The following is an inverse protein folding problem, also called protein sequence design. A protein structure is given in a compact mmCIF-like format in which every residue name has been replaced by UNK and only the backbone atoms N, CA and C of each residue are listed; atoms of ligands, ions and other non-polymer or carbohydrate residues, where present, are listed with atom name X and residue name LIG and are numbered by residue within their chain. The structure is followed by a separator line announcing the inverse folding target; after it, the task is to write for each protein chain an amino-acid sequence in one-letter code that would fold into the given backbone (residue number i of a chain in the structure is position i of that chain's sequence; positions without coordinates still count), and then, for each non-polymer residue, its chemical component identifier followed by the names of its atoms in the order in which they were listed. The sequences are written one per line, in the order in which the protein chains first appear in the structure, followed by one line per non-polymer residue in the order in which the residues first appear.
data_IF_362374914793
#
_entry.id   IF_362374914793
#
_cell.length_a   1.000
_cell.length_b   1.000
_cell.length_c   1.000
_cell.angle_alpha   90.00
_cell.angle_beta   90.00
_cell.angle_gamma   90.00
#
_symmetry.space_group_name_H-M   'P 1'
#
loop_
_entity.id
_entity.type
_entity.pdbx_description
1 polymer ?
#
# COMPACT_ATOMS: atom_id res chain seq x y z
N UNK A 1 0.36 4.61 23.60
CA UNK A 1 0.99 3.59 23.03
C UNK A 1 0.97 4.22 21.66
N UNK A 2 1.48 3.98 20.23
CA UNK A 2 1.67 3.97 19.04
C UNK A 2 0.37 2.97 18.51
N UNK A 3 -0.15 3.84 17.11
CA UNK A 3 -1.28 3.24 16.77
C UNK A 3 -0.02 2.57 15.47
N UNK A 4 -1.12 1.07 14.97
CA UNK A 4 -0.77 0.12 14.22
C UNK A 4 -0.44 0.32 13.30
N UNK A 5 -1.06 1.40 12.54
CA UNK A 5 -0.57 1.78 10.97
C UNK A 5 0.28 2.70 11.34
N UNK A 6 0.86 3.43 11.85
CA UNK A 6 2.33 3.79 12.63
C UNK A 6 3.28 2.90 12.63
N UNK A 7 3.21 1.71 13.46
CA UNK A 7 4.08 0.64 13.06
C UNK A 7 4.51 -0.47 11.73
N UNK A 8 3.02 -0.43 10.96
CA UNK A 8 3.66 -0.67 9.91
C UNK A 8 4.68 0.16 8.94
N UNK A 9 4.57 1.66 9.33
CA UNK A 9 5.28 2.97 8.32
C UNK A 9 6.54 2.82 9.05
N UNK A 10 6.66 2.23 10.68
CA UNK A 10 7.77 2.89 11.22
C UNK A 10 8.88 1.40 10.90
N UNK A 11 8.02 0.16 10.37
CA UNK A 11 9.22 -0.72 9.84
C UNK A 11 9.42 -0.64 8.18
N UNK A 12 9.18 0.43 7.37
CA UNK A 12 9.41 0.98 5.97
C UNK A 12 11.27 0.90 5.94
N UNK A 13 12.18 1.78 7.05
CA UNK A 13 13.28 1.08 6.93
C UNK A 13 13.85 -0.25 6.91
N UNK A 14 13.83 -1.24 7.74
CA UNK A 14 13.67 -2.41 7.58
C UNK A 14 13.56 -3.27 6.51
N UNK A 15 12.47 -2.88 5.82
CA UNK A 15 12.09 -3.75 4.61
C UNK A 15 13.07 -3.00 3.25
N UNK A 16 13.43 -1.80 3.59
CA UNK A 16 14.01 -1.30 2.51
C UNK A 16 15.89 -1.61 2.87
N UNK A 17 15.78 -1.74 3.88
CA UNK A 17 17.54 -1.85 4.53
C UNK A 17 18.07 -3.39 4.15
N UNK A 18 16.64 -4.14 3.89
CA UNK A 18 16.81 -5.96 3.82
C UNK A 18 17.37 -5.53 2.02
N UNK A 19 16.11 -5.22 1.17
CA UNK A 19 16.57 -5.09 -0.27
C UNK A 19 17.85 -4.00 -0.56
N UNK A 20 18.21 -3.26 0.28
CA UNK A 20 19.47 -2.72 0.11
C UNK A 20 20.79 -3.61 0.31
N UNK A 21 21.04 -4.56 1.39
CA UNK A 21 22.27 -5.39 1.80
C UNK A 21 22.15 -5.88 0.34
N UNK A 22 21.40 -6.67 -0.36
CA UNK A 22 21.39 -7.50 -1.50
C UNK A 22 21.86 -6.90 -2.50
N UNK A 23 21.16 -5.41 -2.88
CA UNK A 23 21.68 -4.71 -3.83
C UNK A 23 23.20 -4.40 -3.75
N UNK A 24 23.61 -3.61 -2.51
CA UNK A 24 25.16 -4.00 -2.48
C UNK A 24 26.08 -4.86 -2.56
N UNK A 25 25.37 -6.26 -2.10
CA UNK A 25 26.49 -7.43 -2.69
C UNK A 25 26.28 -7.76 -3.86
N UNK A 26 25.13 -7.07 -4.42
CA UNK A 26 25.07 -7.36 -5.93
C UNK A 26 26.50 -6.96 -6.60
N UNK A 27 26.10 -5.30 -6.32
CA UNK A 27 27.45 -4.44 -6.73
C UNK A 27 28.49 -4.84 -6.72
N UNK A 28 29.36 -5.95 -5.15
CA UNK A 28 30.16 -6.49 -5.23
C UNK A 28 30.71 -7.43 -6.27
N UNK A 29 29.96 -7.85 -6.28
CA UNK A 29 30.34 -9.17 -7.22
C UNK A 29 29.75 -9.04 -8.73
N UNK A 30 29.39 -8.00 -9.28
CA UNK A 30 29.26 -7.74 -10.39
C UNK A 30 30.06 -8.14 -11.86
N UNK A 31 31.65 -8.12 -11.04
CA UNK A 31 32.24 -7.77 -12.12
C UNK A 31 33.38 -9.23 -11.45
N UNK A 32 32.65 -10.26 -10.94
CA UNK A 32 33.41 -11.88 -10.26
C UNK A 32 32.67 -12.75 -10.12
N UNK A 33 31.68 -12.72 -10.73
CA UNK A 33 30.65 -14.15 -10.40
C UNK A 33 29.23 -13.62 -11.37
N UNK A 34 28.90 -13.53 -12.62
CA UNK A 34 28.11 -13.04 -12.91
C UNK A 34 26.28 -14.61 -12.98
N UNK A 35 26.96 -15.23 -12.43
CA UNK A 35 25.38 -15.86 -12.20
C UNK A 35 25.01 -16.02 -10.95
N UNK A 36 25.69 -15.48 -9.92
CA UNK A 36 25.55 -14.91 -8.61
C UNK A 36 24.81 -13.82 -8.90
N UNK A 37 25.60 -12.94 -9.58
CA UNK A 37 24.67 -11.33 -9.95
C UNK A 37 23.56 -11.47 -9.99
N UNK A 38 23.38 -12.13 -11.40
CA UNK A 38 21.94 -12.39 -11.79
C UNK A 38 21.45 -13.03 -11.15
N UNK A 39 21.14 -13.91 -9.99
CA UNK A 39 20.57 -14.50 -9.43
C UNK A 39 20.01 -13.59 -8.07
N UNK A 40 20.95 -13.13 -7.44
CA UNK A 40 20.86 -11.70 -6.41
C UNK A 40 19.93 -10.59 -7.12
N UNK A 41 20.14 -10.19 -8.12
CA UNK A 41 19.33 -9.32 -8.77
C UNK A 41 17.71 -9.60 -9.07
N UNK A 42 17.66 -11.08 -9.30
CA UNK A 42 16.55 -11.51 -9.47
C UNK A 42 15.90 -11.59 -8.44
N UNK A 43 16.24 -12.12 -7.59
CA UNK A 43 15.89 -12.28 -5.85
C UNK A 43 15.41 -11.28 -5.54
N UNK A 44 16.19 -10.06 -5.44
CA UNK A 44 16.16 -8.66 -5.14
C UNK A 44 14.49 -8.42 -5.58
N UNK A 45 14.47 -8.27 -6.82
CA UNK A 45 13.45 -7.96 -7.80
C UNK A 45 11.66 -8.55 -7.41
N UNK A 46 11.96 -10.13 -7.04
CA UNK A 46 10.69 -10.72 -6.61
C UNK A 46 10.83 -10.00 -4.81
N UNK A 47 11.55 -10.11 -4.11
CA UNK A 47 11.48 -9.75 -2.77
C UNK A 47 10.87 -8.24 -2.72
N UNK A 48 11.16 -7.71 -3.51
CA UNK A 48 10.63 -6.32 -3.62
C UNK A 48 9.16 -6.08 -3.60
N UNK A 49 8.94 -6.58 -4.72
CA UNK A 49 7.38 -7.06 -4.78
C UNK A 49 6.58 -7.31 -3.41
N UNK A 50 6.99 -8.54 -2.90
CA UNK A 50 6.85 -9.37 -1.73
C UNK A 50 6.96 -8.76 -0.82
N UNK A 51 8.01 -7.46 -0.22
CA UNK A 51 8.04 -6.34 0.84
C UNK A 51 6.87 -4.81 0.51
N UNK A 52 6.62 -4.53 -0.66
CA UNK A 52 5.19 -4.01 -0.94
C UNK A 52 4.20 -5.05 -0.40
N UNK A 53 3.74 -5.97 -0.99
CA UNK A 53 2.85 -6.43 -0.98
C UNK A 53 2.31 -6.17 0.88
N UNK A 54 3.37 -6.93 1.83
CA UNK A 54 3.25 -7.19 3.12
C UNK A 54 3.19 -5.69 3.76
N UNK A 55 3.89 -4.74 3.26
CA UNK A 55 3.64 -3.38 3.36
C UNK A 55 2.24 -3.17 3.16
N UNK A 56 1.84 -3.35 2.33
CA UNK A 56 0.42 -2.92 1.99
C UNK A 56 -0.97 -3.60 2.85
N UNK A 57 -0.49 -5.05 2.98
CA UNK A 57 -1.42 -5.38 4.06
C UNK A 57 -1.22 -5.15 5.59
N UNK A 58 0.08 -5.01 5.81
CA UNK A 58 0.45 -4.47 7.42
C UNK A 58 -0.64 -3.10 7.50
N UNK A 59 -0.55 -2.41 6.25
CA UNK A 59 -0.45 -0.40 6.73
C UNK A 59 -2.72 -0.31 6.59
N UNK A 60 -2.93 -1.55 5.73
CA UNK A 60 -4.28 -1.66 5.69
C UNK A 60 -4.81 -2.46 6.85
N UNK A 61 -4.21 -3.25 7.53
CA UNK A 61 -5.21 -3.70 8.94
C UNK A 61 -4.74 -2.70 9.93
N UNK A 62 -3.36 -2.52 10.05
CA UNK A 62 -3.21 -1.40 11.05
C UNK A 62 -4.40 -0.54 11.39
N UNK A 63 -4.64 0.49 10.23
CA UNK A 63 -5.68 1.02 10.12
C UNK A 63 -7.14 0.47 10.21
N UNK A 64 -7.41 -0.32 9.76
CA UNK A 64 -8.74 -1.13 10.54
C UNK A 64 -9.17 -1.44 12.15
N UNK A 65 -7.54 -1.39 12.65
CA UNK A 65 -7.35 -2.14 13.97
C UNK A 65 -7.28 -0.84 14.96
N UNK A 66 -6.82 0.31 14.49
CA UNK A 66 -6.26 1.76 15.12
C UNK A 66 -8.00 2.19 15.14
N UNK A 67 -8.99 2.13 14.21
CA UNK A 67 -10.54 2.35 13.94
C UNK A 67 -11.09 1.15 14.48
N UNK A 68 -10.91 0.43 14.68
CA UNK A 68 -11.42 -0.43 16.03
C UNK A 68 -11.18 -0.40 17.60
N UNK A 69 -9.88 0.00 17.83
CA UNK A 69 -9.72 0.84 18.90
C UNK A 69 -9.81 2.06 19.24
N UNK A 70 -9.61 3.17 18.80
CA UNK A 70 -10.14 4.25 18.20
C UNK A 70 -11.50 4.80 18.04
N UNK A 71 -12.35 3.94 17.75
CA UNK A 71 -13.92 4.37 17.42
C UNK A 71 -15.19 3.49 18.29
N UNK A 72 -15.57 3.25 19.02
CA UNK A 72 -16.36 2.13 19.33
C UNK A 72 -17.63 2.48 18.31
N UNK A 73 -18.14 2.97 18.36
CA UNK A 73 -19.43 3.40 17.67
C UNK A 73 -19.29 2.82 15.85
N UNK A 74 -20.11 1.69 15.32
CA UNK A 74 -20.02 1.39 14.01
C UNK A 74 -20.55 2.38 12.90
N UNK A 75 -21.42 3.28 13.80
CA UNK A 75 -21.54 4.59 12.95
C UNK A 75 -21.17 5.72 12.32
N UNK A 76 -19.74 5.63 13.83
CA UNK A 76 -18.81 6.84 13.26
C UNK A 76 -17.70 6.24 12.29
N UNK A 77 -17.60 5.12 11.82
CA UNK A 77 -16.75 4.59 10.92
C UNK A 77 -17.19 5.13 9.68
N UNK A 78 -15.90 5.07 8.84
CA UNK A 78 -15.98 5.55 7.52
C UNK A 78 -17.08 4.52 6.82
N UNK A 79 -17.90 4.91 5.66
CA UNK A 79 -19.04 4.57 5.32
C UNK A 79 -18.92 2.99 4.36
N UNK A 80 -17.60 3.77 3.73
CA UNK A 80 -17.33 2.24 2.93
C UNK A 80 -16.96 0.61 4.02
N UNK A 81 -16.35 1.64 5.11
CA UNK A 81 -15.77 0.21 5.75
C UNK A 81 -17.35 -0.20 6.77
N UNK A 82 -18.27 0.57 6.98
CA UNK A 82 -19.43 -0.50 7.41
C UNK A 82 -20.04 -1.20 5.92
N UNK A 83 -19.82 -0.76 4.91
CA UNK A 83 -20.84 -1.46 4.01
C UNK A 83 -19.70 -2.73 3.52
N UNK A 84 -18.33 -2.45 3.65
CA UNK A 84 -17.44 -3.39 3.18
C UNK A 84 -17.74 -4.60 4.58
N UNK A 85 -17.82 -4.13 5.51
CA UNK A 85 -18.17 -5.07 6.45
C UNK A 85 -19.38 -6.19 6.35
N UNK A 86 -20.24 -5.44 6.42
CA UNK A 86 -21.76 -5.80 6.23
C UNK A 86 -21.79 -6.64 4.68
N UNK A 87 -21.23 -6.23 3.91
CA UNK A 87 -20.91 -6.80 2.35
C UNK A 87 -20.76 -8.88 2.90
N UNK A 88 -19.29 -8.26 3.50
CA UNK A 88 -18.65 -9.94 3.59
C UNK A 88 -19.95 -10.99 4.45
N UNK A 89 -20.57 -9.98 5.89
CA UNK A 89 -21.87 -11.20 5.87
C UNK A 89 -22.67 -11.18 5.05
N UNK A 90 -23.27 -10.11 4.29
CA UNK A 90 -24.24 -10.40 3.31
C UNK A 90 -24.30 -11.45 2.24
N UNK A 91 -22.82 -12.06 1.50
CA UNK A 91 -22.58 -12.87 0.82
C UNK A 91 -22.76 -14.31 1.57
N UNK A 92 -24.27 -14.78 1.58
CA UNK A 92 -24.15 -15.93 1.69
C UNK A 92 -25.25 -17.04 1.05
N UNK A 93 -25.10 -18.67 0.68
CA UNK A 93 -24.95 -18.93 -0.05
C UNK A 93 -26.84 -18.97 -0.47
N UNK A 94 -27.39 -19.04 -1.42
CA UNK A 94 -28.60 -19.02 -1.73
C UNK A 94 -29.47 -18.01 -2.09
N UNK A 95 -28.65 -16.59 -1.54
CA UNK A 95 -29.32 -15.31 -1.41
C UNK A 95 -29.36 -14.60 -3.28
N UNK A 96 -30.07 -13.87 -3.95
CA UNK A 96 -29.85 -13.43 -4.64
C UNK A 96 -29.17 -12.18 -5.18
N UNK A 97 -28.53 -11.59 -6.20
CA UNK A 97 -27.81 -10.41 -5.98
C UNK A 97 -28.51 -9.42 -6.07
N UNK A 98 -29.36 -9.41 -6.30
CA UNK A 98 -30.27 -8.07 -6.61
C UNK A 98 -30.81 -7.68 -5.01
N UNK A 99 -30.57 -8.75 -3.89
CA UNK A 99 -30.81 -8.50 -2.66
C UNK A 99 -29.96 -8.53 -2.05
N UNK A 100 -28.79 -8.17 -2.04
CA UNK A 100 -27.48 -7.93 -1.52
C UNK A 100 -27.41 -6.81 -0.84
N UNK A 101 -28.16 -5.55 -1.52
CA UNK A 101 -27.88 -4.15 -1.11
C UNK A 101 -28.72 -4.00 -0.11
N UNK A 102 -29.89 -4.27 -0.12
CA UNK A 102 -30.91 -4.24 0.64
C UNK A 102 -30.84 -4.75 2.31
N UNK A 103 -29.88 -6.12 1.98
CA UNK A 103 -29.41 -6.91 3.01
C UNK A 103 -28.08 -6.13 3.77
N UNK A 104 -27.19 -5.25 3.23
CA UNK A 104 -26.35 -4.86 3.21
C UNK A 104 -26.74 -3.28 4.02
N UNK A 105 -28.33 -2.74 3.91
CA UNK A 105 -27.96 -1.70 4.45
C UNK A 105 -29.27 -2.12 5.79
N UNK A 106 -29.83 -2.99 5.94
CA UNK A 106 -30.42 -3.64 6.89
C UNK A 106 -29.07 -3.79 7.83
N UNK A 107 -28.50 -4.58 7.87
CA UNK A 107 -27.22 -4.94 8.41
C UNK A 107 -26.00 -3.76 8.91
N UNK A 108 -25.94 -2.61 8.18
CA UNK A 108 -25.80 -1.10 8.58
C UNK A 108 -26.41 -0.56 9.99
N UNK A 109 -27.76 -0.91 9.27
CA UNK A 109 -29.24 -0.32 10.44
C UNK A 109 -28.45 -1.33 12.24
N UNK A 110 -28.34 -2.45 11.90
CA UNK A 110 -28.67 -3.00 13.23
C UNK A 110 -27.32 -3.02 13.74
N UNK A 111 -26.36 -2.75 12.97
CA UNK A 111 -24.66 -2.35 13.68
C UNK A 111 -25.07 -0.70 14.00
N UNK A 112 -25.52 -0.09 13.53
CA UNK A 112 -25.45 1.03 14.00
C UNK A 112 -25.84 1.52 15.43
N UNK A 113 -26.48 0.52 16.02
CA UNK A 113 -26.80 0.56 17.45
C UNK A 113 -26.14 -0.93 18.02
N UNK A 114 -26.03 -1.26 17.56
CA UNK A 114 -25.26 -2.77 18.03
C UNK A 114 -23.72 -2.41 17.94
N UNK A 115 -23.23 -1.93 18.71
CA UNK A 115 -21.42 -1.93 18.95
C UNK A 115 -21.12 -3.55 18.24
N UNK A 116 -20.11 -3.65 17.07
CA UNK A 116 -19.25 -4.43 16.76
C UNK A 116 -17.52 -3.84 16.23
N UNK A 117 -16.67 -5.14 16.37
CA UNK A 117 -15.83 -4.41 15.67
C UNK A 117 -15.69 -5.08 14.19
N UNK A 118 -14.90 -4.44 13.49
CA UNK A 118 -14.95 -4.37 11.84
C UNK A 118 -13.54 -5.73 12.09
N UNK A 119 -14.09 -6.76 11.53
CA UNK A 119 -13.30 -7.79 11.08
C UNK A 119 -13.50 -7.67 9.48
N UNK A 120 -12.35 -7.33 8.66
CA UNK A 120 -12.55 -7.58 7.74
C UNK A 120 -11.53 -8.93 7.73
N UNK A 121 -11.62 -10.09 7.77
CA UNK A 121 -11.34 -11.81 7.40
C UNK A 121 -9.76 -11.87 6.98
N UNK A 122 -9.14 -12.30 7.19
CA UNK A 122 -7.53 -12.46 6.67
C UNK A 122 -7.60 -12.63 5.46
N UNK A 123 -7.46 -11.59 4.35
CA UNK A 123 -7.45 -11.63 3.04
C UNK A 123 -7.28 -13.13 2.43
N UNK A 124 -8.69 -13.31 2.17
CA UNK A 124 -9.18 -14.96 1.53
C UNK A 124 -8.74 -14.37 0.11
N UNK A 125 -7.23 -15.25 -0.48
CA UNK A 125 -6.79 -15.43 -1.54
C UNK A 125 -8.25 -16.38 -2.66
N UNK A 126 -9.23 -16.72 -2.19
CA UNK A 126 -10.76 -16.75 -2.83
C UNK A 126 -11.12 -15.95 -3.58
N UNK A 127 -11.12 -14.60 -2.62
CA UNK A 127 -11.96 -13.81 -3.29
C UNK A 127 -11.24 -12.65 -4.46
N UNK A 128 -10.07 -12.44 -4.34
CA UNK A 128 -8.83 -11.82 -5.01
C UNK A 128 -8.75 -12.83 -5.62
N UNK A 129 -8.85 -13.45 -7.40
CA UNK A 129 -7.78 -14.02 -7.89
C UNK A 129 -6.47 -13.49 -8.11
N UNK A 130 -5.41 -14.29 -8.04
CA UNK A 130 -4.30 -13.97 -7.70
C UNK A 130 -3.90 -12.40 -8.36
N UNK A 131 -3.69 -11.37 -8.02
CA UNK A 131 -3.67 -10.28 -8.35
C UNK A 131 -2.57 -9.98 -8.01
N UNK A 132 -1.38 -9.61 -8.41
CA UNK A 132 0.03 -8.80 -7.58
C UNK A 132 -0.65 -7.71 -7.43
N UNK A 133 0.10 -6.89 -6.27
CA UNK A 133 -0.21 -6.02 -5.60
C UNK A 133 0.37 -4.52 -6.86
N UNK A 134 -0.41 -4.49 -7.70
CA UNK A 134 -0.66 -3.70 -8.86
C UNK A 134 -1.30 -2.50 -8.78
N UNK A 135 -0.97 -1.52 -9.22
CA UNK A 135 -1.86 -0.02 -8.76
C UNK A 135 -3.44 -0.19 -8.44
N UNK A 136 -4.32 -1.20 -9.11
CA UNK A 136 -5.03 -1.52 -9.16
C UNK A 136 -6.09 -2.30 -7.92
N UNK A 137 -4.92 -3.76 -7.75
CA UNK A 137 -5.11 -3.92 -6.30
C UNK A 137 -5.05 -2.95 -4.66
N UNK A 138 -3.66 -2.24 -5.36
CA UNK A 138 -3.82 -1.18 -4.16
C UNK A 138 -4.80 -0.18 -3.99
N UNK A 139 -5.35 0.02 -5.05
CA UNK A 139 -6.81 1.31 -4.49
C UNK A 139 -7.31 0.33 -4.18
N UNK A 140 -7.72 -0.80 -4.87
CA UNK A 140 -8.83 -2.02 -4.18
C UNK A 140 -9.00 -2.51 -3.01
N UNK A 141 -7.91 -2.41 -2.54
CA UNK A 141 -7.69 -2.60 -0.82
C UNK A 141 -8.15 -0.96 0.10
N UNK A 142 -7.54 0.17 -0.26
CA UNK A 142 -8.16 1.05 0.23
C UNK A 142 -9.26 1.12 -0.30
N UNK A 143 -9.77 1.66 -1.10
CA UNK A 143 -11.20 1.36 -1.32
C UNK A 143 -12.22 1.00 -0.45
N UNK A 144 -12.13 -0.58 0.53
CA UNK A 144 -12.58 -0.74 1.20
C UNK A 144 -12.59 0.10 2.80
N UNK A 145 -11.74 0.70 2.84
CA UNK A 145 -11.38 1.89 3.96
C UNK A 145 -12.13 3.42 3.84
N UNK A 146 -13.20 3.15 2.23
CA UNK A 146 -13.16 4.79 2.21
C UNK A 146 -12.35 5.55 0.95
N UNK A 147 -11.00 5.32 1.04
CA UNK A 147 -10.13 5.84 0.38
C UNK A 147 -9.88 6.24 -1.02
N UNK A 148 -10.50 6.94 -1.46
CA UNK A 148 -10.41 6.70 -3.15
C UNK A 148 -9.19 6.92 -3.75
N UNK A 149 -9.18 5.94 -4.56
CA UNK A 149 -8.20 5.54 -5.83
C UNK A 149 -6.64 6.59 -4.70
N UNK A 150 -6.07 5.55 -4.09
CA UNK A 150 -5.07 6.13 -3.63
C UNK A 150 -3.74 6.32 -4.00
N UNK A 151 -3.37 5.89 -5.11
CA UNK A 151 -2.32 5.41 -6.09
C UNK A 151 -2.68 7.21 -6.92
N UNK A 152 -3.63 7.50 -7.55
CA UNK A 152 -3.52 8.66 -8.38
C UNK A 152 -3.71 9.60 -7.26
N UNK A 153 -4.23 9.24 -6.26
CA UNK A 153 -4.38 10.43 -5.50
C UNK A 153 -2.65 11.17 -5.03
N UNK A 154 -1.61 10.33 -4.68
CA UNK A 154 -0.08 10.71 -4.77
C UNK A 154 0.40 11.27 -5.86
N UNK A 155 -0.04 10.68 -7.21
CA UNK A 155 0.16 11.41 -8.25
C UNK A 155 0.17 13.13 -8.45
N UNK A 156 1.58 13.32 -9.24
CA UNK A 156 1.86 14.84 -8.79
C UNK A 156 1.86 15.51 -7.46
N UNK A 157 1.98 14.56 -6.63
CA UNK A 157 2.47 14.66 -5.19
C UNK A 157 3.84 15.29 -5.05
N UNK A 158 4.51 15.85 -3.37
CA UNK A 158 5.99 15.47 -3.29
C UNK A 158 7.01 14.63 -3.39
N UNK A 159 6.30 13.40 -3.49
CA UNK A 159 7.36 12.29 -3.51
C UNK A 159 7.09 11.74 -4.91
N UNK A 160 6.59 11.55 -5.88
CA UNK A 160 6.96 11.96 -7.20
C UNK A 160 8.28 12.86 -7.81
N UNK A 161 9.11 13.56 -6.75
CA UNK A 161 10.69 14.39 -7.43
C UNK A 161 11.71 13.17 -7.30
N UNK A 162 10.86 11.58 -6.70
CA UNK A 162 12.10 10.40 -6.66
C UNK A 162 12.27 10.20 -7.89
N UNK A 163 11.25 10.27 -8.74
CA UNK A 163 11.46 9.87 -10.68
C UNK A 163 12.20 10.68 -11.49
N UNK A 164 12.59 11.90 -10.75
CA UNK A 164 13.62 12.90 -11.25
C UNK A 164 15.05 11.90 -11.49
N UNK A 165 15.01 11.04 -11.12
CA UNK A 165 16.37 9.95 -10.98
C UNK A 165 17.69 10.47 -9.98
N UNK A 166 17.43 11.64 -9.17
CA UNK A 166 18.47 12.73 -9.12
C UNK A 166 18.88 11.92 -7.74
N UNK A 167 19.82 12.22 -7.11
CA UNK A 167 20.60 11.41 -5.63
C UNK A 167 20.07 12.72 -4.72
N UNK A 168 19.89 14.19 -5.06
CA UNK A 168 19.61 15.01 -3.83
C UNK A 168 18.10 14.70 -3.95
N UNK A 169 17.32 14.49 -4.62
CA UNK A 169 15.52 14.92 -5.04
C UNK A 169 15.47 13.67 -4.18
N UNK A 170 15.90 12.72 -4.10
CA UNK A 170 15.89 11.09 -3.86
C UNK A 170 16.33 11.44 -2.13
N UNK A 171 17.17 11.70 -1.77
CA UNK A 171 17.63 12.27 -0.12
C UNK A 171 16.50 12.84 0.47
N UNK A 172 16.26 14.11 -0.38
CA UNK A 172 15.00 14.92 0.23
C UNK A 172 13.89 14.79 0.63
N UNK A 173 13.23 13.58 -0.68
CA UNK A 173 11.78 12.49 -0.29
C UNK A 173 11.98 12.00 0.83
N UNK A 174 13.60 11.22 1.03
CA UNK A 174 13.54 9.96 1.97
C UNK A 174 13.45 10.67 3.22
N UNK A 175 13.96 11.79 3.05
CA UNK A 175 14.39 12.78 4.91
C UNK A 175 12.78 13.35 5.35
N UNK A 176 11.85 13.86 4.56
CA UNK A 176 10.64 14.49 4.21
C UNK A 176 9.61 12.85 4.89
N UNK A 177 10.09 11.77 3.99
CA UNK A 177 9.46 10.54 4.50
C UNK A 177 9.90 10.03 6.03
N UNK A 178 10.80 10.13 6.12
CA UNK A 178 11.18 10.19 7.73
C UNK A 178 10.25 10.93 8.65
N UNK A 179 10.32 12.19 8.43
CA UNK A 179 9.75 13.34 9.30
C UNK A 179 8.18 13.21 9.12
N UNK A 180 7.67 12.44 8.22
CA UNK A 180 6.15 12.42 8.28
C UNK A 180 5.44 11.42 9.09
N UNK A 181 6.63 10.16 9.64
CA UNK A 181 5.68 8.86 9.91
C UNK A 181 5.24 9.38 11.63
N UNK A 182 5.43 10.28 11.85
CA UNK A 182 4.88 11.37 13.25
C UNK A 182 3.80 10.95 13.34
N UNK A 183 3.17 11.37 11.93
CA UNK A 183 1.54 11.57 11.72
C UNK A 183 0.63 10.49 12.43
N UNK A 184 1.04 9.39 11.69
CA UNK A 184 0.01 8.38 12.28
C UNK A 184 0.82 8.04 13.65
N UNK A 185 1.76 8.68 14.58
CA UNK A 185 1.21 8.07 15.99
C UNK A 185 0.51 7.90 16.67
N UNK A 186 -0.22 9.09 16.44
CA UNK A 186 -1.64 8.88 18.14
C UNK A 186 -2.94 8.76 16.72
N UNK A 187 -4.23 8.29 17.06
CA UNK A 187 -5.00 8.25 16.41
C UNK A 187 -6.21 8.94 16.86
N UNK A 188 -6.88 10.02 16.44
CA UNK A 188 -6.95 9.78 15.32
C UNK A 188 -5.91 10.77 14.41
N UNK A 189 -5.64 10.09 13.24
CA UNK A 189 -4.34 10.27 12.86
C UNK A 189 -3.97 12.35 12.08
N UNK A 190 -2.58 12.40 12.07
CA UNK A 190 -2.76 14.06 11.75
C UNK A 190 -2.36 14.45 10.33
N UNK A 191 -2.97 15.42 9.50
CA UNK A 191 -2.88 16.01 8.70
C UNK A 191 -1.11 15.94 8.42
N UNK A 192 -0.97 15.65 6.87
CA UNK A 192 0.34 15.79 6.31
C UNK A 192 0.53 17.70 6.40
N UNK A 193 1.58 18.27 6.01
CA UNK A 193 1.52 19.58 5.39
C UNK A 193 0.87 19.67 3.94
N UNK A 194 0.60 20.81 3.58
CA UNK A 194 0.29 21.39 2.66
C UNK A 194 1.08 20.99 1.38
N UNK A 195 2.52 21.23 2.27
CA UNK A 195 3.64 21.32 0.81
C UNK A 195 3.64 19.84 0.47
N UNK A 196 3.24 18.40 1.09
CA UNK A 196 2.66 17.51 0.11
C UNK A 196 2.14 17.27 -0.74
N UNK A 197 1.03 18.38 -0.96
CA UNK A 197 0.12 18.52 -2.63
C UNK A 197 -0.55 17.19 -2.50
N UNK A 198 -0.81 16.16 -1.44
CA UNK A 198 -1.79 14.82 -1.43
C UNK A 198 -3.12 15.43 -1.78
N UNK A 199 -3.71 14.92 -3.60
CA UNK A 199 -5.44 15.80 -3.90
C UNK A 199 -5.90 14.22 -4.40
N UNK A 200 -7.16 14.20 -3.27
CA UNK A 200 -7.56 13.02 -3.29
C UNK A 200 -8.70 12.72 -4.53
N UNK A 201 -8.90 12.07 -5.99
CA UNK A 201 -9.81 12.10 -6.65
C UNK A 201 -10.44 10.87 -6.16
N UNK A 202 -12.09 11.09 -6.81
CA UNK A 202 -12.67 10.41 -6.91
C UNK A 202 -12.75 9.59 -8.31
N UNK A 203 -11.94 9.72 -9.12
CA UNK A 203 -11.96 8.71 -10.51
C UNK A 203 -10.31 8.82 -10.96
N UNK A 204 -9.93 7.45 -11.07
CA UNK A 204 -8.35 6.95 -11.96
C UNK A 204 -8.23 8.02 -12.63
N UNK A 205 -6.81 8.56 -12.24
CA UNK A 205 -6.25 9.32 -13.42
C UNK A 205 -5.83 7.72 -14.19
N UNK A 206 -6.06 7.80 -14.98
CA UNK A 206 -5.54 6.56 -16.33
C UNK A 206 -4.23 6.80 -16.04
N UNK A 207 -3.39 7.87 -15.91
CA UNK A 207 -2.06 7.85 -15.93
C UNK A 207 -1.13 8.10 -15.07
N UNK A 208 0.00 7.91 -14.50
CA UNK A 208 0.64 8.50 -13.73
C UNK A 208 2.23 7.34 -12.97
N UNK A 209 2.96 7.94 -13.15
CA UNK A 209 4.48 7.65 -12.99
C UNK A 209 4.61 6.65 -11.44
N UNK A 210 3.75 6.44 -10.33
CA UNK A 210 3.39 5.35 -9.74
C UNK A 210 2.67 4.39 -10.07
N UNK A 211 1.85 4.20 -11.00
CA UNK A 211 0.91 3.13 -12.30
C UNK A 211 2.09 2.58 -12.55
N UNK A 212 2.36 3.59 -13.64
CA UNK A 212 3.72 2.59 -14.26
C UNK A 212 4.96 2.22 -13.63
N UNK A 213 5.51 2.18 -12.74
CA UNK A 213 6.09 1.93 -11.72
C UNK A 213 5.73 0.67 -11.16
N UNK A 214 4.67 0.15 -10.29
CA UNK A 214 3.95 -0.71 -9.59
C UNK A 214 3.96 -1.89 -10.52
N UNK A 215 3.06 -1.56 -12.08
CA UNK A 215 2.94 -2.73 -13.30
C UNK A 215 4.28 -3.44 -13.59
N UNK A 216 5.28 -1.99 -13.77
CA UNK A 216 7.02 -2.41 -13.95
C UNK A 216 7.83 -3.51 -13.00
N UNK A 217 7.26 -2.91 -11.49
CA UNK A 217 7.79 -4.23 -10.64
C UNK A 217 6.87 -5.74 -10.79
N UNK A 218 5.55 -5.47 -11.35
CA UNK A 218 4.57 -6.42 -10.81
C UNK A 218 5.09 -7.77 -11.88
N UNK A 219 5.48 -7.01 -13.30
CA UNK A 219 5.58 -7.71 -14.63
C UNK A 219 7.07 -8.44 -14.43
N UNK A 220 7.90 -7.86 -13.40
CA UNK A 220 9.50 -7.92 -13.34
C UNK A 220 9.23 -9.69 -12.58
N UNK A 221 8.83 -9.50 -11.39
CA UNK A 221 8.35 -10.51 -10.64
C UNK A 221 7.52 -11.80 -11.09
N UNK A 222 6.27 -11.34 -12.19
CA UNK A 222 5.89 -12.46 -12.95
C UNK A 222 6.83 -12.96 -14.10
N UNK A 223 7.32 -12.37 -14.76
CA UNK A 223 8.60 -13.01 -15.54
C UNK A 223 9.52 -14.10 -14.78
N UNK A 224 9.83 -13.48 -13.62
CA UNK A 224 10.84 -14.39 -13.22
C UNK A 224 10.39 -15.62 -12.39
N UNK A 225 9.51 -15.24 -11.89
CA UNK A 225 8.44 -16.47 -11.07
C UNK A 225 8.10 -17.59 -12.03
N UNK A 226 7.83 -17.23 -13.09
CA UNK A 226 7.20 -18.43 -14.13
C UNK A 226 7.93 -19.34 -14.91
N UNK A 227 9.50 -18.40 -14.85
CA UNK A 227 10.68 -18.95 -15.14
C UNK A 227 10.36 -18.45 -16.75
N UNK A 228 9.91 -17.28 -17.15
CA UNK A 228 9.61 -16.71 -18.63
C UNK A 228 11.19 -16.20 -19.01
N UNK A 229 11.98 -15.94 -17.78
CA UNK A 229 13.58 -14.81 -18.28
C UNK A 229 14.41 -15.74 -17.49
N UNK A 230 15.26 -16.03 -17.86
CA UNK A 230 16.25 -16.54 -17.21
C UNK A 230 17.77 -15.66 -17.40
N UNK A 231 17.75 -14.86 -18.45
CA UNK A 231 18.59 -13.59 -18.17
C UNK A 231 17.73 -12.30 -17.39
N UNK A 232 19.19 -11.47 -16.56
CA UNK A 232 18.76 -10.47 -15.85
C UNK A 232 18.52 -9.31 -16.19
N UNK A 233 17.30 -9.14 -16.47
CA UNK A 233 17.09 -7.58 -17.15
C UNK A 233 17.01 -6.48 -16.36
N UNK A 234 17.38 -6.34 -15.48
CA UNK A 234 17.84 -5.32 -14.05
C UNK A 234 19.86 -5.41 -13.70
N UNK A 235 19.62 -4.23 -13.69
CA UNK A 235 21.50 -4.10 -12.71
C UNK A 235 21.23 -3.46 -11.02
N UNK A 236 22.15 -3.47 -10.68
CA UNK A 236 22.02 -3.11 -9.22
C UNK A 236 21.43 -1.64 -9.29
N UNK A 237 21.86 -0.76 -9.97
CA UNK A 237 21.95 0.60 -10.20
C UNK A 237 20.11 0.95 -10.44
N UNK A 238 19.55 0.44 -11.10
CA UNK A 238 17.83 0.14 -11.27
C UNK A 238 17.37 -0.36 -10.16
N UNK A 239 17.83 -1.69 -9.39
CA UNK A 239 17.39 -1.67 -8.23
C UNK A 239 17.43 -0.95 -7.18
N UNK A 240 18.73 -0.12 -7.22
CA UNK A 240 18.50 1.27 -6.00
C UNK A 240 17.89 2.24 -6.23
N UNK A 241 17.50 2.67 -7.49
CA UNK A 241 16.85 3.47 -8.13
C UNK A 241 15.44 3.08 -7.61
N UNK A 242 14.75 1.99 -7.66
CA UNK A 242 13.78 1.44 -7.16
C UNK A 242 13.06 0.88 -6.10
N UNK A 243 14.44 0.87 -5.09
CA UNK A 243 14.41 1.36 -3.70
C UNK A 243 13.94 2.43 -2.94
N UNK A 244 14.44 3.60 -3.97
CA UNK A 244 13.92 4.65 -3.64
C UNK A 244 13.00 4.92 -3.74
N UNK A 245 11.99 4.49 -5.22
CA UNK A 245 11.11 4.59 -5.26
C UNK A 245 9.52 4.03 -4.35
N UNK A 246 10.35 3.08 -4.11
CA UNK A 246 9.59 2.22 -3.19
C UNK A 246 9.56 2.56 -1.57
N UNK A 247 10.64 3.29 -1.37
CA UNK A 247 10.06 3.90 0.28
C UNK A 247 9.53 5.28 -0.15
N UNK A 248 9.75 6.07 -0.81
CA UNK A 248 8.72 7.19 -1.42
C UNK A 248 7.29 6.62 -1.40
N UNK A 249 7.26 5.75 -2.25
CA UNK A 249 5.80 5.47 -2.88
C UNK A 249 5.23 4.95 -1.56
N UNK A 250 5.62 3.95 -0.28
CA UNK A 250 4.65 3.27 0.73
C UNK A 250 4.73 4.15 1.91
N UNK A 251 5.34 5.55 2.03
CA UNK A 251 5.53 6.77 2.85
C UNK A 251 4.13 7.18 2.15
N UNK A 252 4.12 7.93 1.01
CA UNK A 252 2.95 8.39 0.56
C UNK A 252 1.80 7.58 0.34
N UNK A 253 1.50 6.41 0.49
CA UNK A 253 0.43 5.97 0.49
C UNK A 253 0.09 5.97 1.56
N UNK A 254 0.63 5.81 2.80
CA UNK A 254 0.53 5.65 4.31
C UNK A 254 -0.45 7.23 4.59
N UNK A 255 0.73 8.59 4.14
CA UNK A 255 0.11 9.93 4.13
C UNK A 255 -1.24 9.74 3.59
N UNK A 256 -0.83 9.66 2.60
CA UNK A 256 -2.65 10.47 1.51
C UNK A 256 -3.62 9.28 2.19
N UNK A 257 -3.47 7.78 2.99
CA UNK A 257 -4.76 7.24 3.60
C UNK A 257 -4.87 7.99 4.67
N UNK A 258 -4.11 8.37 5.59
CA UNK A 258 -4.01 9.01 7.07
C UNK A 258 -4.17 10.07 6.52
N UNK A 259 -4.46 11.05 5.97
CA UNK A 259 -4.53 12.56 5.27
C UNK A 259 -6.35 12.21 4.75
N UNK A 260 -6.74 11.38 4.21
CA UNK A 260 -8.63 11.38 4.06
C UNK A 260 -9.02 11.24 4.88
N UNK A 261 -8.46 10.20 5.94
CA UNK A 261 -8.92 9.44 7.32
C UNK A 261 -9.23 10.71 8.24
N UNK A 262 -8.42 11.61 8.20
CA UNK A 262 -7.93 12.51 9.31
C UNK A 262 -9.54 13.61 8.92
N UNK A 263 -9.48 13.91 8.01
CA UNK A 263 -10.57 14.71 7.37
C UNK A 263 -11.89 14.54 7.83
N UNK A 264 -12.36 13.37 7.74
CA UNK A 264 -14.15 13.11 8.33
C UNK A 264 -14.08 12.86 9.81
N UNK A 265 -14.67 14.51 10.09
CA UNK A 265 -15.71 14.33 11.55
C UNK A 265 -16.66 14.04 11.20
#
# INVERSE_FOLDING_TARGET
MSTLAFAAVAAIPKRIGELRSLIAHAKIIEATDEGLYNSICRASSVLMAAQLEGFVKDLYKGVVDDFNYGVSDFSKRPVAMQVEFCRQIAYYEGVPESDINSRIKALRNFFAVNPVQIQFGHFSYRESQNKNPGAGAVNSIFNKLGVPDVVSSIAGSYFEDVFRDDSHAAYRVARECIRGRSRLFIFPYRKSPSSYSIVHRKKPAVDGLWGDYLEGIMMRRHAIAHGDTFENSTTWENLARDCNKMDAFMHALAFSVSDYLSTRK
#
